data_IF_421512128151
#
_entry.id   IF_421512128151
#
_cell.length_a   1.000
_cell.length_b   1.000
_cell.length_c   1.000
_cell.angle_alpha   90.00
_cell.angle_beta   90.00
_cell.angle_gamma   90.00
#
_symmetry.space_group_name_H-M   'P 1'
#
loop_
_entity.id
_entity.type
_entity.pdbx_description
1 polymer ?
#
# COMPACT_ATOMS: atom_id res chain seq x y z
N UNK A 1 24.25 -6.33 -8.48
CA UNK A 1 23.79 -5.72 -7.78
C UNK A 1 22.45 -5.48 -7.61
N UNK A 2 21.93 -7.17 -7.60
CA UNK A 2 20.90 -7.49 -7.77
C UNK A 2 20.30 -8.32 -6.17
N UNK A 3 20.68 -8.54 -5.14
CA UNK A 3 20.68 -9.17 -3.90
C UNK A 3 19.61 -8.71 -3.06
N UNK A 4 19.14 -7.25 -3.09
CA UNK A 4 18.05 -6.62 -2.54
C UNK A 4 16.38 -6.66 -2.99
N UNK A 5 16.41 -7.05 -3.95
CA UNK A 5 14.86 -7.65 -4.66
C UNK A 5 14.79 -8.93 -4.55
N UNK A 6 15.37 -9.52 -3.69
CA UNK A 6 15.07 -11.32 -4.00
C UNK A 6 14.31 -11.29 -2.39
N UNK A 7 12.69 -12.02 -2.76
CA UNK A 7 12.52 -12.01 -1.21
C UNK A 7 12.64 -12.72 -0.30
N UNK A 8 13.71 -13.84 -0.97
CA UNK A 8 14.82 -14.63 0.32
C UNK A 8 15.49 -13.98 0.88
N UNK A 9 15.97 -12.45 0.43
CA UNK A 9 17.05 -12.17 1.27
C UNK A 9 17.20 -12.01 2.75
N UNK A 10 18.32 -12.79 3.39
CA UNK A 10 18.14 -12.97 4.33
C UNK A 10 18.09 -12.05 5.43
N UNK A 11 17.25 -11.93 6.65
CA UNK A 11 17.06 -10.96 7.98
C UNK A 11 18.80 -10.16 7.98
N UNK A 12 19.93 -11.34 7.88
CA UNK A 12 21.20 -11.01 8.36
C UNK A 12 21.53 -9.94 7.49
N UNK A 13 21.44 -10.38 6.22
CA UNK A 13 22.17 -9.58 4.99
C UNK A 13 21.52 -8.40 4.28
N UNK A 14 20.10 -8.06 4.76
CA UNK A 14 19.65 -6.82 5.32
C UNK A 14 19.98 -5.97 6.10
N UNK A 15 20.29 -6.90 7.28
CA UNK A 15 20.82 -6.03 8.42
C UNK A 15 22.39 -5.39 8.17
N UNK A 16 23.18 -6.66 7.63
CA UNK A 16 24.54 -5.90 6.90
C UNK A 16 24.45 -5.34 6.24
N UNK A 17 23.09 -5.08 5.10
CA UNK A 17 23.11 -4.00 4.04
C UNK A 17 22.96 -2.58 4.48
N UNK A 18 21.95 -2.65 5.41
CA UNK A 18 21.37 -1.46 6.04
C UNK A 18 22.19 -0.27 7.18
N UNK A 19 23.47 -0.61 7.22
CA UNK A 19 24.72 -0.48 8.04
C UNK A 19 25.17 1.17 6.96
N UNK A 20 25.32 1.63 8.11
CA UNK A 20 25.95 3.47 8.01
C UNK A 20 27.40 3.21 6.49
N UNK A 21 28.11 2.19 6.55
CA UNK A 21 29.43 2.27 5.83
C UNK A 21 28.56 1.42 3.98
N UNK A 22 27.40 0.98 3.84
CA UNK A 22 27.11 1.20 2.37
C UNK A 22 26.91 2.21 1.63
N UNK A 23 26.60 2.49 0.42
CA UNK A 23 26.17 3.54 -0.30
C UNK A 23 24.75 3.79 -0.02
N UNK A 24 24.47 4.95 -0.08
CA UNK A 24 23.02 5.51 0.19
C UNK A 24 22.26 4.52 -0.64
N UNK A 25 22.25 4.33 -2.26
CA UNK A 25 21.61 3.42 -2.90
C UNK A 25 21.16 2.28 -2.37
N UNK A 26 22.20 1.67 -2.14
CA UNK A 26 22.19 0.32 -1.20
C UNK A 26 21.15 0.78 0.22
N UNK A 27 20.78 1.38 1.18
CA UNK A 27 20.55 1.61 2.11
C UNK A 27 19.29 2.14 1.67
N UNK A 28 18.80 2.61 0.35
CA UNK A 28 17.31 3.08 -0.06
C UNK A 28 16.66 1.92 -0.87
N UNK A 29 17.23 0.65 -1.14
CA UNK A 29 17.36 -0.48 -1.79
C UNK A 29 16.30 -1.35 -0.52
N UNK A 30 17.13 -1.19 0.53
CA UNK A 30 16.86 -2.06 2.04
C UNK A 30 15.70 -1.71 2.37
N UNK A 31 15.69 -0.10 2.80
CA UNK A 31 14.29 0.47 3.38
C UNK A 31 13.16 0.22 2.32
N UNK A 32 13.29 0.32 0.91
CA UNK A 32 12.16 -0.08 -0.12
C UNK A 32 12.08 -1.61 -0.11
N UNK A 33 12.50 -2.57 0.62
CA UNK A 33 12.19 -3.89 0.85
C UNK A 33 11.20 -4.11 1.51
N UNK A 34 9.82 -4.72 0.85
CA UNK A 34 8.59 -4.92 2.03
C UNK A 34 8.69 -5.90 3.06
N UNK A 35 10.01 -6.51 2.41
CA UNK A 35 10.19 -7.61 3.36
C UNK A 35 11.68 -7.11 4.75
N UNK A 36 12.00 -6.02 4.73
CA UNK A 36 13.14 -5.59 5.44
C UNK A 36 12.35 -5.51 7.38
N UNK A 37 13.18 -6.24 7.81
CA UNK A 37 13.25 -6.22 9.45
C UNK A 37 12.90 -4.74 10.17
N UNK A 38 11.64 -5.39 11.03
CA UNK A 38 11.13 -4.10 11.36
C UNK A 38 13.13 -3.08 12.29
N UNK A 39 13.70 -3.82 12.81
CA UNK A 39 14.56 -3.10 13.26
C UNK A 39 15.66 -2.63 12.66
N UNK A 40 15.92 -2.91 11.49
CA UNK A 40 16.65 -2.18 10.28
C UNK A 40 15.64 -1.05 9.45
N UNK A 41 15.17 -1.23 9.05
CA UNK A 41 13.94 0.25 9.38
C UNK A 41 13.75 1.05 10.20
N UNK A 42 14.16 0.49 11.85
CA UNK A 42 14.43 1.39 12.68
C UNK A 42 15.84 2.87 12.56
N UNK A 43 16.54 1.45 12.29
CA UNK A 43 17.74 2.14 11.99
C UNK A 43 17.99 3.11 11.00
N UNK A 44 17.56 3.01 9.91
CA UNK A 44 17.65 3.23 8.23
C UNK A 44 16.01 4.72 8.43
N UNK A 45 15.56 4.75 9.54
CA UNK A 45 14.77 5.61 10.01
C UNK A 45 15.54 7.35 10.75
N UNK A 46 16.63 6.74 10.88
CA UNK A 46 17.88 7.89 11.53
C UNK A 46 18.99 8.13 10.03
N UNK A 47 18.77 7.73 8.76
CA UNK A 47 19.70 7.91 8.17
C UNK A 47 19.96 9.54 7.78
N UNK A 48 21.00 9.59 7.81
CA UNK A 48 21.62 10.92 7.04
C UNK A 48 20.99 11.48 5.78
N UNK A 49 21.06 10.36 4.78
CA UNK A 49 20.10 10.92 3.81
C UNK A 49 18.59 10.52 3.64
N UNK A 50 17.75 12.14 3.47
CA UNK A 50 16.54 12.27 3.49
C UNK A 50 16.08 11.33 2.13
N UNK A 51 16.60 10.92 1.17
CA UNK A 51 15.55 9.36 0.59
C UNK A 51 15.70 8.43 1.13
N UNK A 52 16.03 8.25 1.89
CA UNK A 52 16.56 7.12 3.04
C UNK A 52 15.43 7.05 3.80
N UNK A 53 15.24 8.11 4.51
CA UNK A 53 14.04 8.27 5.40
C UNK A 53 12.83 8.40 4.82
N UNK A 54 12.62 9.23 3.96
CA UNK A 54 11.35 8.73 2.87
C UNK A 54 10.60 7.80 2.70
N UNK A 55 11.82 7.00 2.14
CA UNK A 55 11.38 5.89 1.78
C UNK A 55 11.03 4.86 2.44
N UNK A 56 11.84 5.03 4.00
CA UNK A 56 11.04 4.07 4.96
C UNK A 56 9.79 4.86 5.56
N UNK A 57 9.37 5.85 5.33
CA UNK A 57 8.34 6.35 5.77
C UNK A 57 7.44 6.15 4.52
N UNK A 58 6.96 5.32 3.96
CA UNK A 58 6.50 4.91 2.54
C UNK A 58 6.47 3.68 2.47
N UNK A 59 7.32 2.40 3.35
CA UNK A 59 7.49 0.84 3.31
C UNK A 59 6.40 0.60 3.94
N UNK A 60 5.57 -0.53 3.84
CA UNK A 60 4.34 -0.60 4.48
C UNK A 60 4.50 -1.72 5.20
N UNK A 61 6.39 -2.49 5.75
CA UNK A 61 6.80 -2.90 6.79
C UNK A 61 7.28 -1.95 8.03
N UNK A 62 7.10 -0.69 8.00
CA UNK A 62 6.98 0.28 8.56
C UNK A 62 6.40 -0.20 9.97
N UNK A 63 6.72 -0.34 11.46
CA UNK A 63 5.86 0.04 12.66
C UNK A 63 5.01 1.20 12.50
N UNK A 64 3.65 0.91 12.89
CA UNK A 64 2.73 1.89 13.64
C UNK A 64 3.73 3.23 14.59
N UNK A 65 4.34 2.86 15.58
CA UNK A 65 5.04 3.37 16.56
C UNK A 65 6.11 4.75 15.47
N UNK A 66 6.97 4.00 14.54
CA UNK A 66 7.77 4.51 13.97
C UNK A 66 7.27 5.56 12.79
N UNK A 67 6.15 5.10 11.79
CA UNK A 67 4.83 5.80 11.09
C UNK A 67 5.04 7.26 11.99
N UNK A 68 4.72 7.09 13.69
CA UNK A 68 4.22 8.55 14.22
C UNK A 68 5.55 9.08 13.92
N UNK A 69 6.20 8.63 14.80
CA UNK A 69 7.96 9.08 15.31
C UNK A 69 8.20 10.21 13.52
N UNK A 70 8.31 9.34 12.80
CA UNK A 70 8.42 10.23 11.00
C UNK A 70 7.94 11.26 10.75
N UNK A 71 6.46 11.03 11.05
CA UNK A 71 5.72 12.25 10.82
C UNK A 71 6.17 13.06 11.46
N UNK A 72 6.62 13.19 12.53
CA UNK A 72 6.39 14.30 13.74
C UNK A 72 8.02 15.14 12.82
N UNK A 73 8.57 14.21 12.36
CA UNK A 73 9.90 15.31 11.98
C UNK A 73 9.63 16.37 10.95
N UNK A 74 8.61 15.71 10.01
CA UNK A 74 8.84 16.87 9.14
C UNK A 74 7.64 17.16 8.33
N UNK A 75 6.84 17.85 7.64
CA UNK A 75 5.40 17.86 6.99
C UNK A 75 6.08 16.87 5.55
N UNK A 76 6.95 17.12 4.90
CA UNK A 76 7.27 15.96 4.09
C UNK A 76 7.09 14.37 4.47
N UNK A 77 7.59 14.27 5.46
CA UNK A 77 7.71 13.01 6.00
C UNK A 77 6.26 12.48 6.55
N UNK A 78 5.64 13.59 7.32
CA UNK A 78 3.89 13.48 7.24
C UNK A 78 2.95 12.67 6.30
N UNK A 79 3.60 13.78 4.97
CA UNK A 79 2.85 13.70 4.24
C UNK A 79 3.11 12.22 3.36
N UNK A 80 3.83 11.58 3.45
CA UNK A 80 4.27 10.61 2.91
C UNK A 80 4.37 8.89 3.79
N UNK A 81 4.22 9.21 5.18
CA UNK A 81 3.62 8.62 5.86
C UNK A 81 1.33 8.44 5.55
N UNK A 82 1.31 9.54 5.28
CA UNK A 82 -0.37 9.68 4.67
C UNK A 82 -0.71 8.71 3.82
N UNK A 83 0.66 8.37 2.62
CA UNK A 83 0.45 8.19 1.89
C UNK A 83 1.22 6.92 1.28
N UNK A 84 1.74 5.99 2.95
CA UNK A 84 2.03 5.00 2.71
C UNK A 84 1.05 3.67 2.44
N UNK A 85 1.29 2.63 1.90
CA UNK A 85 -0.24 1.57 1.50
C UNK A 85 -0.68 1.08 2.44
N UNK A 86 0.21 0.89 3.30
CA UNK A 86 -0.35 0.15 4.68
C UNK A 86 -0.41 0.78 6.03
N UNK A 87 -0.63 1.94 6.19
CA UNK A 87 -0.30 3.04 7.04
C UNK A 87 -2.11 3.05 7.52
N UNK A 88 -1.78 2.47 9.10
CA UNK A 88 -2.92 2.01 10.01
C UNK A 88 -4.10 3.12 10.24
N UNK A 89 -5.40 2.99 10.38
CA UNK A 89 -6.00 4.08 10.20
C UNK A 89 -5.71 5.21 11.46
N UNK A 90 -5.63 4.55 12.36
CA UNK A 90 -5.16 5.18 14.04
C UNK A 90 -4.29 6.77 13.23
N UNK A 91 -3.09 6.02 12.79
CA UNK A 91 -2.39 6.83 12.26
C UNK A 91 -2.77 8.10 11.12
N UNK A 92 -3.42 7.94 10.21
CA UNK A 92 -3.99 8.63 9.50
C UNK A 92 -5.15 9.76 10.21
N UNK A 93 -5.92 9.02 11.09
CA UNK A 93 -6.92 10.48 12.05
C UNK A 93 -5.79 10.80 13.03
N UNK A 94 -4.58 10.61 13.11
CA UNK A 94 -3.86 11.60 13.84
C UNK A 94 -3.16 12.71 13.00
N UNK A 95 -2.88 12.43 12.19
CA UNK A 95 -2.61 13.27 10.73
C UNK A 95 -3.62 14.32 10.36
N UNK A 96 -4.55 13.36 10.26
CA UNK A 96 -6.21 14.28 10.13
C UNK A 96 -6.32 15.93 11.16
N UNK A 97 -5.71 15.64 11.89
CA UNK A 97 -5.76 16.77 12.71
C UNK A 97 -4.22 17.24 13.19
N UNK A 98 -3.20 17.02 12.31
CA UNK A 98 -2.37 17.64 12.37
C UNK A 98 -2.09 19.09 11.87
N UNK A 99 -1.27 20.14 11.91
CA UNK A 99 -1.47 21.20 12.22
C UNK A 99 -1.10 21.98 10.96
N UNK A 100 -0.66 21.68 10.23
CA UNK A 100 -0.16 21.53 9.03
C UNK A 100 -1.35 21.04 7.83
N UNK A 101 -2.29 22.19 7.40
CA UNK A 101 -3.27 22.14 6.83
C UNK A 101 -3.46 21.21 5.49
N UNK A 102 -1.87 21.35 4.60
CA UNK A 102 -1.56 20.51 3.71
C UNK A 102 -1.65 18.93 3.95
N UNK A 103 -0.97 18.47 5.08
CA UNK A 103 -0.66 17.00 5.90
C UNK A 103 -2.29 16.76 6.21
N UNK A 104 -3.11 17.68 6.74
CA UNK A 104 -4.78 17.17 7.00
C UNK A 104 -5.53 16.83 5.98
N UNK A 105 -5.50 17.49 4.49
CA UNK A 105 -5.86 17.53 3.48
C UNK A 105 -5.39 15.87 2.87
N UNK A 106 -4.51 15.48 2.68
CA UNK A 106 -3.88 14.28 2.44
C UNK A 106 -4.16 13.37 3.13
N UNK A 107 -4.10 13.30 4.44
CA UNK A 107 -4.85 12.11 5.38
C UNK A 107 -6.00 12.01 5.38
N UNK A 108 -6.98 13.13 5.16
CA UNK A 108 -8.75 12.98 5.23
C UNK A 108 -8.80 12.06 3.84
N UNK A 109 -8.22 12.65 2.81
CA UNK A 109 -8.29 12.22 1.18
C UNK A 109 -7.89 10.36 1.19
N UNK A 110 -7.27 10.32 1.69
CA UNK A 110 -6.44 8.76 1.81
C UNK A 110 -7.93 7.83 2.88
N UNK A 111 -7.90 8.56 4.24
CA UNK A 111 -8.79 8.24 4.78
C UNK A 111 -10.65 7.81 4.54
N UNK A 112 -10.60 8.19 3.45
CA UNK A 112 -12.20 8.10 2.71
C UNK A 112 -11.75 7.07 1.50
N UNK A 113 -11.06 7.26 1.00
CA UNK A 113 -10.69 6.02 -0.12
C UNK A 113 -10.91 4.75 0.74
N UNK A 114 -10.15 4.64 1.76
CA UNK A 114 -10.12 4.01 2.62
C UNK A 114 -11.81 3.27 3.23
N UNK A 115 -12.51 3.82 2.83
CA UNK A 115 -13.68 3.71 4.02
C UNK A 115 -14.77 2.98 2.41
N UNK A 116 -14.60 3.25 1.29
CA UNK A 116 -15.53 2.37 -0.03
C UNK A 116 -15.03 1.19 0.10
N UNK A 117 -14.21 0.12 0.89
CA UNK A 117 -14.32 -1.31 0.45
C UNK A 117 -14.61 -1.89 2.24
N UNK A 118 -15.29 -1.64 3.14
CA UNK A 118 -15.55 -2.28 4.08
C UNK A 118 -17.18 -1.64 4.37
N UNK A 119 -17.49 -1.15 3.67
CA UNK A 119 -19.19 -0.98 3.22
C UNK A 119 -20.05 -1.76 2.67
N UNK A 120 -19.60 -3.14 2.47
CA UNK A 120 -20.25 -4.00 2.14
C UNK A 120 -21.52 -4.41 2.76
N UNK A 121 -22.11 -3.13 3.77
CA UNK A 121 -23.07 -3.44 4.61
C UNK A 121 -24.19 -3.23 3.59
N UNK A 122 -24.95 -4.47 3.62
CA UNK A 122 -26.15 -4.90 3.47
C UNK A 122 -27.28 -4.22 3.21
N UNK A 123 -27.81 -3.15 3.18
CA UNK A 123 -29.01 -2.05 3.62
C UNK A 123 -30.11 -3.60 3.49
N UNK A 124 -30.71 -4.25 5.25
CA UNK A 124 -31.28 -5.37 5.64
C UNK A 124 -32.43 -4.33 5.42
N UNK A 125 -33.43 -4.52 4.90
CA UNK A 125 -34.89 -3.71 4.71
C UNK A 125 -35.18 -3.10 3.50
N UNK A 126 -35.42 -4.41 2.13
CA UNK A 126 -37.10 -4.29 1.72
C UNK A 126 -37.29 -5.46 1.11
N UNK A 127 -38.57 -5.96 2.22
CA UNK A 127 -39.45 -7.02 2.24
C UNK A 127 -39.99 -6.80 0.63
N UNK A 128 -39.77 -7.63 -0.57
CA UNK A 128 -40.45 -7.29 -1.78
C UNK A 128 -41.34 -9.09 -1.36
N UNK A 129 -42.34 -9.22 -0.82
CA UNK A 129 -43.53 -10.50 -0.87
C UNK A 129 -44.32 -9.90 -2.32
N UNK A 130 -44.17 -11.12 -2.65
CA UNK A 130 -44.81 -11.38 -3.55
C UNK A 130 -43.57 -12.44 -5.21
N UNK A 131 -44.43 -13.05 -5.04
CA UNK A 131 -44.71 -14.87 -6.35
C UNK A 131 -45.12 -14.44 -7.75
N UNK A 132 -44.13 -14.44 -8.32
CA UNK A 132 -45.35 -15.41 -9.66
C UNK A 132 -43.42 -15.68 -10.50
N UNK A 133 -43.90 -17.10 -10.58
CA UNK A 133 -44.02 -17.67 -11.60
C UNK A 133 -43.20 -17.53 -13.35
N UNK A 134 -42.13 -18.69 -13.31
CA UNK A 134 -42.01 -18.94 -14.64
C UNK A 134 -42.41 -19.74 -15.40
N UNK A 135 -42.40 -19.13 -16.93
CA UNK A 135 -43.18 -19.74 -18.17
C UNK A 135 -41.68 -20.70 -18.58
N UNK A 136 -42.30 -21.91 -19.20
CA UNK A 136 -40.74 -22.73 -20.08
C UNK A 136 -41.37 -22.32 -21.29
N UNK A 137 -40.40 -22.85 -22.61
CA UNK A 137 -39.70 -22.69 -23.09
C UNK A 137 -39.90 -21.56 -24.21
N UNK A 138 -38.54 -21.35 -25.28
CA UNK A 138 -38.80 -22.45 -26.44
C UNK A 138 -37.36 -22.32 -26.59
N UNK A 139 -36.82 -23.75 -27.37
CA UNK A 139 -35.86 -23.89 -28.22
C UNK A 139 -35.68 -23.45 -29.42
N UNK A 140 -34.48 -23.35 -30.35
CA UNK A 140 -34.11 -23.08 -31.46
C UNK A 140 -32.84 -22.52 -31.64
N UNK A 141 -32.45 -23.54 -32.00
CA UNK A 141 -31.22 -24.14 -32.71
C UNK A 141 -29.98 -22.82 -33.63
N UNK A 142 -28.63 -23.20 -33.59
CA UNK A 142 -27.68 -23.14 -34.40
C UNK A 142 -27.20 -21.67 -34.77
N UNK A 143 -26.28 -21.55 -34.77
CA UNK A 143 -24.90 -21.91 -35.58
C UNK A 143 -23.44 -21.59 -35.02
N UNK A 144 -22.45 -22.35 -35.50
CA UNK A 144 -20.92 -22.10 -34.97
C UNK A 144 -20.03 -21.41 -36.38
N UNK A 145 -19.25 -19.78 -36.27
CA UNK A 145 -18.51 -20.25 -36.67
C UNK A 145 -17.11 -19.56 -35.65
N UNK A 146 -15.84 -21.25 -35.65
CA UNK A 146 -14.59 -20.46 -35.50
C UNK A 146 -14.13 -19.72 -36.36
N UNK A 147 -13.28 -18.77 -35.55
CA UNK A 147 -12.05 -17.18 -36.07
C UNK A 147 -11.97 -16.79 -35.28
N UNK A 148 -10.86 -17.21 -34.85
CA UNK A 148 -9.14 -16.01 -34.62
C UNK A 148 -8.49 -15.86 -35.34
N UNK A 149 -8.07 -14.73 -36.11
CA UNK A 149 -7.27 -14.46 -36.98
C UNK A 149 -6.27 -13.84 -35.91
N UNK A 150 -4.71 -14.61 -36.17
CA UNK A 150 -3.40 -14.61 -35.52
C UNK A 150 -3.21 -12.48 -35.85
N UNK A 151 -2.24 -12.51 -35.17
CA UNK A 151 -1.07 -11.90 -35.64
C UNK A 151 0.59 -12.35 -35.43
N UNK A 152 1.12 -12.46 -36.20
CA UNK A 152 2.61 -12.79 -36.37
C UNK A 152 2.81 -11.51 -37.20
N UNK A 153 4.22 -11.58 -37.36
CA UNK A 153 5.16 -10.27 -37.87
C UNK A 153 5.58 -9.54 -36.48
N UNK A 154 7.10 -9.21 -36.79
CA UNK A 154 8.14 -9.97 -36.97
C UNK A 154 9.14 -9.08 -36.35
#
# INVERSE_FOLDING_TARGET
MDVAFSPAADADLLTMLGGERRSAQVRRAVAANPNTPAAVLRLLAGDADDQVRQVVAFNGATPQDLLVELAGRSVDLAILVAMNPDVPREVLGALGQDSSPLVRFVADGYLQSHRVLTSGNTPAGLELSGGAELPDDVAGSTDVPDSYPGRRHS
#
